data_IF_153225345179
#
_entry.id   IF_153225345179
#
_cell.length_a   1.000
_cell.length_b   1.000
_cell.length_c   1.000
_cell.angle_alpha   90.00
_cell.angle_beta   90.00
_cell.angle_gamma   90.00
#
_symmetry.space_group_name_H-M   'P 1'
#
loop_
_entity.id
_entity.type
_entity.pdbx_description
1 polymer ?
#
# COMPACT_ATOMS: atom_id res chain seq x y z
N UNK A 1 -36.74 38.19 -27.52
CA UNK A 1 -35.73 37.27 -27.59
C UNK A 1 -34.84 37.34 -26.71
N UNK A 2 -35.41 36.24 -25.32
CA UNK A 2 -34.23 35.32 -24.23
C UNK A 2 -33.31 35.16 -24.93
N UNK A 3 -32.10 35.34 -24.17
CA UNK A 3 -30.76 34.61 -24.34
C UNK A 3 -30.64 33.65 -23.25
N UNK A 4 -31.14 32.34 -24.07
CA UNK A 4 -30.45 31.31 -22.75
C UNK A 4 -28.79 31.14 -22.88
N UNK A 5 -28.99 31.63 -21.16
CA UNK A 5 -27.33 30.61 -21.23
C UNK A 5 -27.25 29.30 -21.18
N UNK A 6 -27.06 28.73 -22.35
CA UNK A 6 -26.76 27.41 -22.18
C UNK A 6 -25.13 27.11 -21.38
N UNK A 7 -24.84 27.22 -19.63
CA UNK A 7 -24.06 26.28 -19.49
C UNK A 7 -24.07 25.22 -20.00
N UNK A 8 -23.00 24.71 -20.58
CA UNK A 8 -22.39 23.67 -21.32
C UNK A 8 -22.42 22.58 -19.59
N UNK A 9 -22.93 21.30 -19.74
CA UNK A 9 -23.19 20.54 -18.90
C UNK A 9 -21.46 20.29 -18.18
N UNK A 10 -21.08 21.01 -17.13
CA UNK A 10 -19.57 21.05 -16.44
C UNK A 10 -19.64 19.30 -16.57
N UNK A 11 -18.68 18.98 -17.41
CA UNK A 11 -18.36 17.61 -18.06
C UNK A 11 -17.91 17.08 -16.07
N UNK A 12 -18.76 16.16 -15.58
CA UNK A 12 -18.30 15.65 -14.27
C UNK A 12 -17.23 14.73 -14.58
N UNK A 13 -16.10 14.58 -13.95
CA UNK A 13 -14.88 14.20 -14.00
C UNK A 13 -15.26 12.49 -13.69
N UNK A 14 -15.24 11.18 -14.14
CA UNK A 14 -15.65 10.51 -13.95
C UNK A 14 -14.93 9.37 -12.91
N UNK A 15 -13.40 10.01 -12.39
CA UNK A 15 -12.79 9.53 -11.35
C UNK A 15 -12.85 10.18 -10.29
N UNK A 16 -12.96 11.38 -10.20
CA UNK A 16 -13.15 12.52 -8.94
C UNK A 16 -14.56 13.53 -8.70
N UNK A 17 -15.04 13.13 -7.68
CA UNK A 17 -16.01 13.43 -7.20
C UNK A 17 -15.59 15.25 -6.47
N UNK A 18 -16.12 16.23 -6.78
CA UNK A 18 -15.59 17.76 -6.02
C UNK A 18 -14.45 18.26 -6.61
N UNK A 19 -13.53 17.88 -7.31
CA UNK A 19 -12.27 18.56 -7.73
C UNK A 19 -13.07 19.81 -9.06
N UNK A 20 -11.87 20.87 -8.79
CA UNK A 20 -11.69 21.55 -10.04
C UNK A 20 -10.95 21.17 -11.00
N UNK A 21 -9.86 19.96 -11.04
CA UNK A 21 -9.30 19.01 -12.08
C UNK A 21 -9.48 18.90 -12.78
N UNK A 22 -9.61 19.21 -14.28
CA UNK A 22 -9.91 18.73 -15.10
C UNK A 22 -9.48 17.01 -15.40
N UNK A 23 -10.32 16.11 -16.25
CA UNK A 23 -10.53 14.61 -16.28
C UNK A 23 -9.16 14.76 -16.76
N UNK A 24 -8.58 15.48 -18.16
CA UNK A 24 -7.42 14.90 -19.02
C UNK A 24 -6.34 15.39 -17.80
N UNK A 25 -6.26 16.41 -16.76
CA UNK A 25 -5.14 16.81 -16.33
C UNK A 25 -4.98 15.90 -15.30
N UNK A 26 -6.01 15.39 -14.63
CA UNK A 26 -6.59 14.10 -13.70
C UNK A 26 -5.37 12.93 -14.39
N UNK A 27 -5.76 12.25 -15.22
CA UNK A 27 -5.78 10.97 -16.43
C UNK A 27 -4.10 11.25 -16.44
N UNK A 28 -3.46 12.62 -16.78
CA UNK A 28 -1.92 13.23 -16.91
C UNK A 28 -1.16 12.84 -15.77
N UNK A 29 -1.83 13.41 -15.06
CA UNK A 29 -0.95 12.63 -12.96
C UNK A 29 -1.19 11.33 -12.82
N UNK A 30 -2.60 10.45 -13.48
CA UNK A 30 -2.32 9.01 -12.84
C UNK A 30 -1.54 8.14 -14.20
N UNK A 31 -1.05 8.76 -15.38
CA UNK A 31 -0.74 8.05 -15.98
C UNK A 31 1.05 8.17 -15.46
N UNK A 32 1.33 9.62 -15.48
CA UNK A 32 2.53 10.07 -14.51
C UNK A 32 2.55 8.85 -13.02
N UNK A 33 1.88 8.54 -12.25
CA UNK A 33 1.80 7.73 -11.21
C UNK A 33 2.06 5.97 -11.63
N UNK A 34 0.80 5.79 -12.68
CA UNK A 34 1.90 4.39 -12.89
C UNK A 34 2.94 3.91 -13.56
N UNK A 35 3.60 4.99 -13.99
CA UNK A 35 4.67 5.13 -14.58
C UNK A 35 5.93 4.99 -13.24
N UNK A 36 5.46 5.03 -11.60
CA UNK A 36 5.94 5.13 -10.19
C UNK A 36 6.72 6.39 -10.40
N UNK A 37 6.46 7.62 -10.65
CA UNK A 37 7.20 9.17 -10.89
C UNK A 37 6.73 9.30 -9.57
N UNK A 38 7.74 10.40 -8.54
CA UNK A 38 7.55 10.57 -7.26
C UNK A 38 6.56 11.74 -7.05
N UNK A 39 5.94 12.22 -6.38
CA UNK A 39 5.41 13.56 -6.51
C UNK A 39 6.01 14.96 -7.04
N UNK A 40 7.17 15.35 -6.82
CA UNK A 40 7.93 16.32 -7.14
C UNK A 40 8.15 16.25 -8.46
N UNK A 41 8.22 14.81 -9.22
CA UNK A 41 8.43 15.09 -10.93
C UNK A 41 6.97 14.90 -11.22
N UNK A 42 5.73 14.11 -11.11
CA UNK A 42 5.00 14.91 -11.44
C UNK A 42 4.45 16.21 -11.22
N UNK A 43 4.84 16.83 -10.09
CA UNK A 43 4.55 18.40 -10.15
C UNK A 43 5.28 19.19 -11.56
N UNK A 44 6.27 18.37 -11.58
CA UNK A 44 7.20 19.25 -12.17
C UNK A 44 6.89 19.44 -14.15
N UNK A 45 6.41 18.22 -14.26
CA UNK A 45 5.96 17.69 -15.40
C UNK A 45 4.61 18.18 -15.69
N UNK A 46 3.53 18.25 -14.68
CA UNK A 46 1.84 18.38 -14.94
C UNK A 46 2.03 19.85 -14.48
N UNK A 47 2.67 20.53 -14.28
CA UNK A 47 2.20 22.11 -13.93
C UNK A 47 1.12 21.86 -13.19
N UNK A 48 0.77 21.11 -11.97
CA UNK A 48 -0.21 21.07 -11.18
C UNK A 48 1.27 20.96 -9.16
N UNK A 49 0.74 21.63 -8.74
CA UNK A 49 1.30 22.07 -7.51
C UNK A 49 1.67 20.94 -6.87
N UNK A 50 3.01 20.46 -6.06
CA UNK A 50 3.60 19.03 -5.34
C UNK A 50 2.18 18.88 -4.45
N UNK A 51 1.97 19.83 -3.41
CA UNK A 51 0.83 19.68 -2.13
C UNK A 51 -0.58 19.15 -3.20
N UNK A 52 -1.06 19.59 -4.57
CA UNK A 52 -2.25 19.14 -4.72
C UNK A 52 -1.72 17.63 -5.39
N UNK A 53 -0.65 17.88 -5.77
CA UNK A 53 -0.30 16.60 -6.22
C UNK A 53 -0.09 14.85 -5.25
N UNK A 54 0.79 15.33 -3.99
CA UNK A 54 0.47 14.51 -3.33
C UNK A 54 -0.79 14.08 -2.43
N UNK A 55 -1.95 14.89 -2.34
CA UNK A 55 -3.05 14.97 -2.15
C UNK A 55 -3.77 13.76 -3.16
N UNK A 56 -3.71 14.06 -4.25
CA UNK A 56 -4.36 12.87 -5.53
C UNK A 56 -3.87 11.35 -5.10
N UNK A 57 -2.29 11.80 -5.08
CA UNK A 57 -1.58 10.44 -4.96
C UNK A 57 -2.42 9.50 -3.33
N UNK A 58 -2.16 10.32 -2.36
CA UNK A 58 -2.60 9.71 -1.38
C UNK A 58 -3.59 9.37 -1.35
N UNK A 59 -5.32 9.88 -1.93
CA UNK A 59 -6.41 9.36 -2.30
C UNK A 59 -6.76 7.96 -3.04
N UNK A 60 -5.50 8.26 -4.59
CA UNK A 60 -5.11 6.64 -5.15
C UNK A 60 -4.82 5.61 -4.81
N UNK A 61 -3.71 5.61 -3.71
CA UNK A 61 -3.32 4.97 -2.75
C UNK A 61 -4.49 4.23 -1.95
N UNK A 62 -5.16 5.35 -1.09
CA UNK A 62 -6.15 4.76 -0.79
C UNK A 62 -7.46 4.15 -1.23
N UNK A 63 -7.29 4.36 -2.61
CA UNK A 63 -8.43 3.37 -3.10
C UNK A 63 -7.70 2.14 -3.73
N UNK A 64 -6.19 2.49 -4.28
CA UNK A 64 -5.48 0.90 -4.29
C UNK A 64 -5.66 0.01 -2.92
N UNK A 65 -5.87 0.28 -1.33
CA UNK A 65 -5.73 -0.14 -0.40
C UNK A 65 -6.73 -0.55 -0.36
N UNK A 66 -7.95 -0.36 -1.11
CA UNK A 66 -9.42 -0.72 -0.54
C UNK A 66 -9.70 -1.78 -1.44
N UNK A 67 -8.74 -1.83 -2.71
CA UNK A 67 -9.20 -3.11 -3.71
C UNK A 67 -8.29 -4.03 -3.09
N UNK A 68 -6.89 -4.14 -2.96
CA UNK A 68 -6.39 -4.76 -2.24
C UNK A 68 -6.84 -5.57 -1.05
N UNK A 69 -7.78 -4.68 -0.23
CA UNK A 69 -8.34 -5.59 0.65
C UNK A 69 -9.33 -6.38 0.34
N UNK A 70 -10.57 -5.77 -0.66
CA UNK A 70 -11.68 -6.55 -1.16
C UNK A 70 -10.90 -7.77 -2.13
N UNK A 71 -10.05 -8.08 -2.31
CA UNK A 71 -9.44 -8.75 -3.29
C UNK A 71 -8.79 -9.90 -1.96
N UNK A 72 -7.97 -9.40 -1.41
CA UNK A 72 -8.04 -10.76 0.03
C UNK A 72 -9.01 -11.17 0.82
N UNK A 73 -9.72 -10.17 0.98
CA UNK A 73 -11.22 -10.93 1.99
C UNK A 73 -12.01 -12.12 1.13
N UNK A 74 -11.93 -12.23 -0.12
CA UNK A 74 -12.20 -13.41 -1.14
C UNK A 74 -11.60 -14.72 -1.06
N UNK A 75 -9.92 -14.15 0.01
CA UNK A 75 -9.19 -15.01 -0.10
C UNK A 75 -8.77 -15.68 1.30
N UNK A 76 -9.37 -14.92 2.53
CA UNK A 76 -9.06 -15.40 3.84
C UNK A 76 -10.24 -15.15 5.01
N UNK A 77 -9.59 -16.22 5.51
CA UNK A 77 -10.06 -16.76 6.72
C UNK A 77 -10.06 -15.24 7.98
N UNK A 78 -10.82 -15.40 9.00
CA UNK A 78 -10.90 -13.99 9.73
C UNK A 78 -10.02 -13.99 11.06
N UNK A 79 -9.09 -13.07 10.28
CA UNK A 79 -7.57 -12.98 11.18
C UNK A 79 -8.23 -11.34 11.46
N UNK A 80 -8.59 -11.04 12.77
CA UNK A 80 -8.91 -9.74 13.34
C UNK A 80 -8.42 -8.24 12.84
N UNK A 81 -8.68 -7.25 12.84
CA UNK A 81 -8.24 -5.77 12.12
C UNK A 81 -7.54 -5.67 12.97
N UNK A 82 -6.30 -5.72 11.72
CA UNK A 82 -4.82 -5.16 12.53
C UNK A 82 -5.34 -3.27 12.95
N UNK A 83 -4.93 -3.21 14.03
CA UNK A 83 -4.73 -1.61 14.19
C UNK A 83 -4.23 -0.33 12.79
N UNK A 84 -3.33 -1.06 12.26
CA UNK A 84 -2.87 -0.31 11.00
C UNK A 84 -3.92 -0.33 9.90
N UNK A 85 -5.16 -0.97 10.32
CA UNK A 85 -6.22 -0.92 8.83
C UNK A 85 -7.25 -0.17 9.33
N UNK A 86 -7.63 0.31 10.36
CA UNK A 86 -8.53 0.96 11.03
C UNK A 86 -7.82 2.77 11.36
N UNK A 87 -6.24 2.82 11.59
CA UNK A 87 -5.95 3.96 11.80
C UNK A 87 -5.83 4.41 10.50
N UNK A 88 -5.72 4.27 9.36
CA UNK A 88 -6.01 4.81 7.62
C UNK A 88 -6.68 5.03 7.09
N UNK A 89 -7.91 4.21 7.71
CA UNK A 89 -9.35 4.54 7.28
C UNK A 89 -10.08 5.49 7.82
N UNK A 90 -9.93 5.42 9.24
CA UNK A 90 -10.43 6.51 9.63
C UNK A 90 -9.96 8.09 9.94
N UNK A 91 -8.55 8.02 9.63
CA UNK A 91 -7.99 9.41 8.65
C UNK A 91 -8.34 9.86 7.56
N UNK A 92 -9.53 9.33 7.02
CA UNK A 92 -10.04 9.90 5.75
C UNK A 92 -11.56 10.27 6.31
N UNK A 93 -12.06 10.56 7.55
CA UNK A 93 -13.11 11.39 7.93
C UNK A 93 -13.04 12.37 9.05
N UNK A 94 -11.80 12.37 9.79
CA UNK A 94 -11.43 13.16 11.03
C UNK A 94 -9.86 14.33 10.83
N UNK A 95 -10.00 15.02 9.83
CA UNK A 95 -9.90 16.12 9.75
C UNK A 95 -10.51 17.40 10.73
N UNK A 96 -10.24 16.90 12.03
CA UNK A 96 -10.59 17.38 13.13
C UNK A 96 -10.31 17.32 14.55
N UNK A 97 -9.31 17.09 15.01
CA UNK A 97 -9.33 16.42 16.55
C UNK A 97 -7.30 16.55 16.98
N UNK A 98 -7.13 17.07 17.55
CA UNK A 98 -6.13 17.44 18.34
C UNK A 98 -6.18 15.93 18.91
N UNK A 99 -5.04 15.13 19.08
CA UNK A 99 -4.52 13.92 20.16
C UNK A 99 -2.82 14.11 20.61
N UNK A 100 -2.98 14.88 21.83
CA UNK A 100 -1.72 14.07 22.19
C UNK A 100 -1.68 12.66 22.95
N UNK A 101 -0.58 12.04 22.04
CA UNK A 101 -0.56 10.53 23.07
C UNK A 101 1.21 10.31 23.02
N UNK A 102 1.63 9.99 24.14
CA UNK A 102 2.87 10.20 24.48
C UNK A 102 3.81 9.53 23.73
N UNK A 103 5.07 10.45 23.95
CA UNK A 103 6.18 9.97 22.78
C UNK A 103 7.26 8.82 24.17
N UNK A 104 6.81 7.74 23.43
CA UNK A 104 7.74 6.64 23.80
C UNK A 104 8.75 6.53 22.40
N UNK A 105 10.13 7.65 22.61
CA UNK A 105 11.03 7.91 21.90
C UNK A 105 11.50 7.07 21.21
N UNK A 106 11.35 5.97 21.00
CA UNK A 106 11.82 4.39 20.33
C UNK A 106 10.96 4.47 18.98
N UNK A 107 11.42 4.52 17.86
CA UNK A 107 10.92 4.27 16.61
C UNK A 107 11.34 3.25 16.63
N UNK A 108 9.40 2.35 16.50
CA UNK A 108 9.44 1.23 16.90
C UNK A 108 9.70 1.38 14.72
N UNK A 109 10.00 -0.15 14.42
CA UNK A 109 10.58 -0.14 12.91
C UNK A 109 9.15 -0.64 12.54
N UNK A 110 8.63 -0.32 11.24
CA UNK A 110 7.48 -1.10 10.38
C UNK A 110 8.63 -2.51 9.71
N UNK A 111 7.46 -3.42 10.51
CA UNK A 111 7.77 -4.77 9.86
C UNK A 111 6.36 -5.77 9.20
N UNK A 112 6.39 -6.03 8.30
CA UNK A 112 5.55 -7.03 7.49
C UNK A 112 5.41 -8.26 6.96
N UNK A 113 4.98 -9.16 6.96
CA UNK A 113 5.23 -9.97 6.68
C UNK A 113 4.30 -9.93 4.85
N UNK A 114 4.79 -11.21 4.37
CA UNK A 114 4.93 -11.70 2.81
C UNK A 114 3.96 -13.14 2.76
N UNK A 115 3.47 -13.15 2.15
CA UNK A 115 3.17 -14.28 1.45
C UNK A 115 2.25 -14.74 0.22
N UNK A 116 1.99 -15.92 -0.46
CA UNK A 116 1.30 -16.22 -1.77
C UNK A 116 0.06 -16.88 -1.31
N UNK A 117 -0.62 -16.85 -2.02
CA UNK A 117 -2.16 -17.39 -2.21
C UNK A 117 -2.44 -17.21 -3.86
N UNK A 118 -2.14 -18.08 -4.49
CA UNK A 118 -2.54 -18.39 -5.84
C UNK A 118 -1.48 -18.00 -6.37
N UNK A 119 -1.27 -16.88 -7.31
CA UNK A 119 -0.65 -16.40 -8.25
C UNK A 119 -0.26 -15.28 -7.62
N UNK A 120 -0.98 -14.65 -6.54
CA UNK A 120 -0.49 -13.09 -5.96
C UNK A 120 0.03 -13.51 -4.63
N UNK A 121 0.62 -12.20 -4.12
CA UNK A 121 1.18 -12.05 -3.38
C UNK A 121 0.63 -10.84 -2.21
N UNK A 122 0.38 -11.33 -1.38
CA UNK A 122 0.24 -10.75 -0.44
C UNK A 122 1.04 -10.01 1.18
N UNK A 123 0.68 -8.85 1.58
CA UNK A 123 1.05 -8.09 2.64
C UNK A 123 0.15 -7.81 3.52
N UNK A 124 1.06 -7.67 5.10
CA UNK A 124 0.27 -7.44 5.96
C UNK A 124 1.52 -7.23 7.26
N UNK A 125 1.05 -5.69 7.84
CA UNK A 125 1.89 -4.86 8.76
C UNK A 125 1.50 -6.32 10.10
N UNK A 126 2.66 -6.18 10.58
CA UNK A 126 3.03 -7.16 12.03
C UNK A 126 3.40 -5.85 12.98
N UNK A 127 2.44 -4.91 13.63
CA UNK A 127 2.45 -3.82 14.80
C UNK A 127 3.32 -4.24 16.22
N UNK A 128 2.80 -5.83 16.41
CA UNK A 128 2.89 -6.49 17.60
C UNK A 128 4.48 -7.23 17.64
N UNK A 129 4.80 -6.79 16.55
CA UNK A 129 6.05 -7.74 16.22
C UNK A 129 7.20 -6.53 16.49
N UNK A 130 8.34 -7.44 16.92
CA UNK A 130 9.52 -7.01 17.45
C UNK A 130 10.59 -7.48 16.66
N UNK A 131 11.88 -6.74 15.87
CA UNK A 131 12.99 -7.07 15.73
C UNK A 131 13.78 -8.53 16.79
N UNK A 132 13.84 -8.35 18.02
CA UNK A 132 13.85 -9.49 18.28
C UNK A 132 12.59 -10.85 18.02
N UNK A 133 11.93 -10.79 18.35
CA UNK A 133 11.00 -11.64 17.79
C UNK A 133 10.82 -11.94 16.76
N UNK A 134 11.49 -11.31 15.24
CA UNK A 134 11.61 -12.03 14.09
C UNK A 134 12.87 -12.67 14.04
N UNK A 135 14.01 -12.21 14.54
CA UNK A 135 14.94 -13.21 14.66
C UNK A 135 15.47 -14.22 15.95
N UNK A 136 14.38 -14.65 16.84
CA UNK A 136 14.26 -15.65 17.66
C UNK A 136 13.89 -16.75 16.77
N UNK A 137 12.25 -16.17 15.93
CA UNK A 137 11.66 -17.06 14.81
C UNK A 137 13.40 -17.95 14.06
N UNK A 138 13.05 -16.99 13.26
CA UNK A 138 14.80 -17.12 12.17
C UNK A 138 15.50 -18.25 12.69
N UNK A 139 15.82 -17.53 14.12
CA UNK A 139 17.07 -18.42 14.73
C UNK A 139 16.55 -20.04 15.30
N UNK A 140 14.94 -20.51 15.30
CA UNK A 140 14.22 -21.69 15.48
C UNK A 140 14.07 -21.38 16.84
N UNK A 141 14.16 -20.11 17.28
CA UNK A 141 14.36 -19.87 18.98
C UNK A 141 13.05 -19.70 19.27
N UNK A 142 12.60 -20.97 20.10
CA UNK A 142 11.05 -20.99 21.20
C UNK A 142 11.38 -20.36 22.33
N UNK A 143 10.76 -19.54 22.76
CA UNK A 143 10.59 -18.87 23.60
C UNK A 143 8.89 -19.03 24.54
N UNK A 144 8.55 -19.52 25.04
CA UNK A 144 7.07 -19.94 26.19
C UNK A 144 6.19 -18.49 25.53
N UNK A 145 6.68 -17.41 26.01
CA UNK A 145 6.13 -16.39 25.55
C UNK A 145 6.12 -15.91 24.52
N UNK A 146 6.26 -16.89 23.42
CA UNK A 146 6.45 -15.85 22.14
C UNK A 146 5.82 -16.98 21.39
N UNK A 147 5.12 -18.07 22.07
CA UNK A 147 4.55 -19.42 20.54
C UNK A 147 3.66 -18.88 19.82
N UNK A 148 2.12 -18.17 20.61
CA UNK A 148 1.64 -17.74 19.25
C UNK A 148 1.61 -16.65 18.41
N UNK A 149 2.74 -15.79 18.45
CA UNK A 149 3.60 -14.68 18.13
C UNK A 149 4.34 -15.58 16.91
N UNK A 150 4.95 -16.44 17.23
CA UNK A 150 6.05 -17.49 16.30
C UNK A 150 4.77 -17.99 15.41
N UNK A 151 3.82 -18.58 15.39
CA UNK A 151 2.75 -19.40 14.69
C UNK A 151 1.80 -18.05 13.84
N UNK A 152 1.94 -17.02 14.28
CA UNK A 152 1.80 -16.02 13.56
C UNK A 152 2.91 -15.62 12.43
N UNK A 153 4.22 -15.39 13.07
CA UNK A 153 5.21 -15.18 11.94
C UNK A 153 5.24 -16.36 10.73
N UNK A 154 5.20 -17.22 11.51
CA UNK A 154 5.54 -19.01 10.43
C UNK A 154 4.19 -19.18 9.61
N UNK A 155 3.67 -18.04 9.80
CA UNK A 155 1.74 -18.12 8.65
C UNK A 155 2.93 -17.35 7.05
N UNK A 156 3.66 -16.50 6.88
CA UNK A 156 4.31 -15.99 6.30
C UNK A 156 5.68 -16.74 5.22
N UNK A 157 5.73 -16.42 3.89
CA UNK A 157 6.72 -16.83 3.84
C UNK A 157 8.23 -16.25 4.00
N UNK A 158 7.70 -15.01 4.13
CA UNK A 158 9.02 -14.13 4.21
C UNK A 158 8.41 -12.89 5.47
N UNK A 159 9.17 -12.68 6.31
CA UNK A 159 9.04 -11.25 6.97
C UNK A 159 10.10 -10.27 6.63
N UNK A 160 9.74 -8.82 6.87
CA UNK A 160 10.53 -7.72 6.16
C UNK A 160 10.88 -6.66 7.09
N UNK A 161 11.81 -6.44 7.54
CA UNK A 161 12.10 -5.17 8.53
C UNK A 161 12.91 -3.82 7.49
N UNK A 162 11.98 -2.95 7.77
CA UNK A 162 11.68 -1.70 6.89
C UNK A 162 12.80 -0.86 7.20
N UNK A 163 12.88 -0.89 8.64
CA UNK A 163 14.32 -0.24 9.72
C UNK A 163 15.52 -0.77 9.33
N UNK A 164 15.79 -1.81 9.09
CA UNK A 164 16.80 -2.34 8.43
C UNK A 164 16.93 -2.89 6.52
N UNK A 165 15.94 -2.61 5.89
CA UNK A 165 15.62 -3.13 4.59
C UNK A 165 16.08 -4.34 4.52
N UNK A 166 15.82 -5.65 5.20
CA UNK A 166 15.97 -6.88 5.15
C UNK A 166 14.62 -7.44 5.31
N UNK A 167 14.79 -8.67 4.42
CA UNK A 167 14.34 -9.34 4.27
C UNK A 167 14.66 -10.59 4.98
N UNK A 168 13.69 -11.61 5.62
CA UNK A 168 14.20 -12.93 6.26
C UNK A 168 12.94 -14.09 5.92
N UNK A 169 13.16 -14.76 5.05
CA UNK A 169 12.99 -15.81 4.61
C UNK A 169 12.65 -17.07 5.73
N UNK A 170 11.15 -17.69 5.48
CA UNK A 170 10.94 -18.25 6.68
C UNK A 170 10.74 -19.83 5.80
N UNK A 171 11.28 -20.88 6.49
CA UNK A 171 10.80 -22.27 6.05
C UNK A 171 8.92 -22.60 5.90
N UNK A 172 9.23 -23.42 5.01
CA UNK A 172 7.61 -23.89 5.01
C UNK A 172 8.24 -25.19 4.93
N UNK A 173 7.48 -26.36 5.57
CA UNK A 173 7.40 -27.83 4.94
C UNK A 173 6.35 -28.50 3.76
N UNK A 174 6.89 -27.39 2.56
CA UNK A 174 6.60 -27.39 0.95
C UNK A 174 7.32 -28.59 0.51
N UNK A 175 6.94 -28.99 -0.87
CA UNK A 175 7.88 -29.46 -1.70
C UNK A 175 8.89 -28.49 -2.21
N UNK A 176 9.98 -29.36 -2.78
CA UNK A 176 11.63 -28.27 -3.46
C UNK A 176 10.94 -27.39 -4.31
N UNK A 177 10.08 -27.82 -5.47
CA UNK A 177 9.44 -26.94 -6.32
C UNK A 177 8.58 -25.73 -5.99
N UNK A 178 7.90 -26.23 -5.72
CA UNK A 178 6.46 -24.76 -4.40
C UNK A 178 7.03 -23.75 -4.38
N UNK A 179 8.14 -24.16 -2.89
CA UNK A 179 8.80 -23.44 -2.09
C UNK A 179 9.98 -22.41 -2.78
N UNK A 180 10.43 -23.23 -4.21
CA UNK A 180 11.32 -22.15 -4.78
C UNK A 180 10.65 -21.24 -5.61
N UNK A 181 9.51 -21.31 -6.21
CA UNK A 181 8.47 -20.82 -6.66
C UNK A 181 8.11 -19.60 -5.77
N UNK A 182 7.56 -20.04 -4.81
CA UNK A 182 7.11 -19.11 -3.40
C UNK A 182 8.22 -17.99 -3.10
N UNK A 183 9.54 -18.12 -2.84
CA UNK A 183 10.70 -17.56 -2.38
C UNK A 183 11.34 -16.50 -3.65
N UNK A 184 11.32 -16.99 -5.30
CA UNK A 184 11.23 -16.29 -6.08
C UNK A 184 10.43 -15.20 -5.97
N UNK A 185 9.05 -15.46 -5.95
CA UNK A 185 7.89 -14.45 -5.45
C UNK A 185 8.18 -13.56 -4.58
N UNK A 186 8.46 -13.72 -3.73
CA UNK A 186 8.67 -13.12 -2.45
C UNK A 186 10.16 -12.05 -2.63
N UNK A 187 10.99 -12.80 -2.61
CA UNK A 187 12.28 -11.89 -3.44
C UNK A 187 11.77 -11.45 -4.67
N UNK A 188 11.26 -11.48 -5.40
CA UNK A 188 10.70 -10.25 -6.58
C UNK A 188 9.89 -9.12 -6.12
N UNK A 189 9.08 -9.59 -5.27
CA UNK A 189 8.11 -8.44 -4.40
C UNK A 189 9.05 -7.37 -3.41
N UNK A 190 9.92 -8.18 -2.65
CA UNK A 190 11.32 -7.32 -2.10
C UNK A 190 12.05 -6.48 -3.14
N UNK A 191 12.50 -6.68 -3.71
CA UNK A 191 13.28 -6.15 -4.75
C UNK A 191 12.90 -4.80 -5.57
N UNK A 192 11.45 -5.01 -5.85
CA UNK A 192 10.42 -4.37 -6.47
C UNK A 192 10.29 -2.96 -5.34
N UNK A 193 10.12 -3.75 -3.81
CA UNK A 193 9.71 -2.68 -3.12
C UNK A 193 10.65 -1.88 -2.76
N UNK A 194 11.91 -2.69 -2.49
CA UNK A 194 13.54 -1.79 -2.36
C UNK A 194 13.31 -0.71 -3.16
N UNK A 195 13.47 -1.00 -4.34
CA UNK A 195 13.76 -0.18 -5.33
C UNK A 195 13.60 1.04 -5.42
N UNK A 196 11.39 0.63 -5.37
CA UNK A 196 10.22 1.97 -5.01
C UNK A 196 10.91 2.74 -3.95
N UNK A 197 10.88 2.33 -2.92
CA UNK A 197 10.92 2.95 -1.37
C UNK A 197 12.74 3.87 -1.42
N UNK A 198 13.56 3.77 -2.25
CA UNK A 198 14.35 4.45 -2.11
C UNK A 198 14.32 5.80 -2.80
N UNK A 199 13.48 5.69 -3.65
CA UNK A 199 13.12 6.99 -4.17
C UNK A 199 12.29 8.06 -3.13
N UNK A 200 11.95 7.91 -2.12
CA UNK A 200 11.63 8.40 -1.10
C UNK A 200 12.33 9.28 0.05
N UNK A 201 13.59 8.35 0.10
CA UNK A 201 14.55 9.22 0.91
C UNK A 201 14.03 8.84 2.44
N UNK A 202 13.40 8.11 2.55
CA UNK A 202 12.89 7.90 3.78
C UNK A 202 11.15 7.35 3.84
N UNK A 203 10.82 6.68 4.40
CA UNK A 203 9.18 6.74 4.65
C UNK A 203 8.59 6.86 6.09
N UNK A 204 7.87 7.86 5.52
CA UNK A 204 6.84 8.29 6.86
C UNK A 204 5.96 6.65 7.46
N UNK A 205 5.94 6.63 8.69
CA UNK A 205 5.62 5.61 9.26
C UNK A 205 4.13 5.86 8.97
N UNK A 206 3.22 6.60 8.64
CA UNK A 206 2.01 7.28 8.74
C UNK A 206 1.21 6.48 7.52
N UNK A 207 2.48 6.82 6.55
CA UNK A 207 2.26 6.37 5.12
C UNK A 207 2.22 5.30 4.26
N UNK A 208 3.38 4.61 5.67
CA UNK A 208 3.98 3.00 5.18
C UNK A 208 3.28 1.94 4.70
N UNK A 209 1.98 1.88 5.30
CA UNK A 209 0.60 1.23 4.79
C UNK A 209 0.68 1.39 3.24
N UNK A 210 0.12 2.87 3.01
CA UNK A 210 -0.14 3.12 2.06
C UNK A 210 1.13 2.52 0.42
N UNK A 211 2.10 3.11 1.14
CA UNK A 211 3.18 2.55 0.05
C UNK A 211 3.35 0.81 -0.19
N UNK A 212 3.25 0.14 1.17
CA UNK A 212 2.95 -1.06 0.84
C UNK A 212 1.73 -2.19 0.09
N UNK A 213 0.61 -1.22 0.09
CA UNK A 213 -0.59 -2.08 -0.71
C UNK A 213 -0.01 -1.72 -2.04
N UNK A 214 0.73 -0.03 -2.10
CA UNK A 214 0.66 0.38 -4.07
C UNK A 214 1.64 -1.00 -4.35
N UNK A 215 2.68 -1.39 -3.48
CA UNK A 215 4.00 -2.25 -4.01
C UNK A 215 3.00 -3.61 -4.29
N UNK A 216 2.02 -3.97 -3.48
CA UNK A 216 1.43 -5.48 -3.67
C UNK A 216 0.91 -5.23 -4.86
N UNK A 217 -0.01 -4.05 -5.48
CA UNK A 217 -0.75 -3.97 -6.13
C UNK A 217 0.11 -4.01 -7.33
N UNK A 218 1.13 -2.96 -7.45
CA UNK A 218 2.53 -3.10 -8.64
C UNK A 218 3.02 -4.57 -8.67
N UNK A 219 2.90 -5.32 -7.89
CA UNK A 219 3.88 -6.50 -8.34
C UNK A 219 2.38 -7.54 -8.88
N UNK A 220 1.44 -7.67 -8.41
CA UNK A 220 0.16 -8.52 -8.64
C UNK A 220 -0.40 -8.09 -9.92
N UNK A 221 0.37 -6.89 -10.81
CA UNK A 221 -0.17 -6.40 -11.63
C UNK A 221 0.98 -6.23 -12.68
N UNK A 222 2.41 -6.41 -12.59
CA UNK A 222 3.33 -6.18 -13.23
C UNK A 222 3.14 -6.82 -14.75
N UNK A 223 2.47 -7.51 -15.34
CA UNK A 223 2.33 -8.04 -16.39
C UNK A 223 1.26 -7.18 -17.60
N UNK A 224 0.72 -6.33 -16.56
CA UNK A 224 -0.07 -5.69 -17.45
C UNK A 224 -0.26 -4.29 -17.07
N UNK A 225 -0.60 -3.13 -18.19
CA UNK A 225 -0.59 -1.59 -18.13
C UNK A 225 -1.65 -0.99 -17.04
N UNK A 226 -0.57 -0.67 -16.02
CA UNK A 226 -0.64 -0.02 -14.78
C UNK A 226 -2.07 0.98 -14.83
N UNK A 227 -1.43 2.10 -15.97
CA UNK A 227 -2.30 2.80 -15.94
C UNK A 227 -3.77 2.58 -16.56
N UNK A 228 -4.15 1.40 -16.88
CA UNK A 228 -5.30 0.65 -17.66
C UNK A 228 -6.14 -0.01 -16.31
N UNK A 229 -5.11 -0.71 -15.31
CA UNK A 229 -5.86 -1.32 -14.48
C UNK A 229 -6.48 0.13 -13.38
N UNK A 230 -5.35 1.15 -12.91
CA UNK A 230 -5.83 2.23 -12.08
C UNK A 230 -7.00 2.61 -13.09
N UNK A 231 -7.18 3.17 -14.37
CA UNK A 231 -8.51 3.86 -14.82
C UNK A 231 -9.74 2.98 -14.27
N UNK A 232 -9.88 1.37 -14.62
CA UNK A 232 -10.99 0.52 -14.02
C UNK A 232 -10.94 0.74 -12.79
N UNK A 233 -10.32 0.80 -11.63
CA UNK A 233 -10.14 0.68 -10.35
C UNK A 233 -10.62 2.22 -10.01
N UNK A 234 -10.54 2.95 -10.68
CA UNK A 234 -10.54 4.46 -10.39
C UNK A 234 -12.57 4.43 -11.00
N UNK A 235 -12.34 3.96 -11.94
CA UNK A 235 -14.06 3.95 -12.39
C UNK A 235 -15.29 3.40 -11.22
N UNK A 236 -14.90 2.05 -10.87
CA UNK A 236 -15.70 1.49 -9.51
C UNK A 236 -15.10 2.51 -8.78
N UNK A 237 -14.31 2.86 -8.29
CA UNK A 237 -14.04 3.66 -6.90
C UNK A 237 -13.41 5.03 -7.27
N UNK A 238 -14.07 6.11 -6.96
CA UNK A 238 -13.90 7.36 -8.01
C UNK A 238 -13.20 8.17 -6.96
N UNK A 239 -12.06 8.64 -6.65
CA UNK A 239 -11.66 9.72 -5.80
C UNK A 239 -12.80 11.00 -4.69
N UNK A 240 -12.97 10.57 -3.66
CA UNK A 240 -13.72 11.96 -3.38
C UNK A 240 -12.86 12.64 -2.48
N UNK A 241 -13.29 13.90 -2.87
CA UNK A 241 -12.13 15.27 -2.71
C UNK A 241 -12.80 16.26 -1.68
N UNK A 242 -14.17 15.94 -1.22
CA UNK A 242 -14.51 16.91 -0.27
C UNK A 242 -13.72 16.30 1.05
#
# INVERSE_FOLDING_TARGET
MPFYNLLDPVMKNKYLKGAHLSERKFKEILKLFSEDLTATQIASISGVSRVTVNSYLKKIRLQIVRFCEAEMSVVALPSKPVAARQGVLQQGEADHAGLGKEMDRTVKPVIFGIYRSGSKVYTEILPDISRSMVQAVVRGRSILETIGTADRIRKFSGVVDLGQYRLYHLNHHQTDSQQRSITEDVDGFWALTKHRLAKFKGLNRNTAYLHLKECEFRYNNRTQDIYVVLLELLKNFPLNLS
#
